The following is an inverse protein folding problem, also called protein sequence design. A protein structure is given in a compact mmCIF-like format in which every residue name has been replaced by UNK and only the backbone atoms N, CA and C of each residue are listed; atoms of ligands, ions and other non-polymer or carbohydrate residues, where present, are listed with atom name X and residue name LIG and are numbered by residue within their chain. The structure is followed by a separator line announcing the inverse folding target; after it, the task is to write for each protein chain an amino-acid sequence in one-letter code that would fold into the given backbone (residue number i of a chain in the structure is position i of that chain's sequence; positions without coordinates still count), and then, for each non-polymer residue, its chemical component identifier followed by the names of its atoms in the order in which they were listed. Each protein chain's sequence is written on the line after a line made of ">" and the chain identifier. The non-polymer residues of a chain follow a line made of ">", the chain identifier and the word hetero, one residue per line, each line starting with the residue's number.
data_IF_154236525873
#
_entry.id   IF_154236525873
#
_cell.length_a   1.000
_cell.length_b   1.000
_cell.length_c   1.000
_cell.angle_alpha   90.00
_cell.angle_beta   90.00
_cell.angle_gamma   90.00
#
_symmetry.space_group_name_H-M   'P 1'
#
loop_
_entity.id
_entity.type
_entity.pdbx_description
1 polymer ?
#
# COMPACT_ATOMS: atom_id res chain seq x y z
N UNK A 1 0.40 -17.62 4.42
CA UNK A 1 1.46 -17.94 5.24
C UNK A 1 2.43 -17.19 4.90
N UNK A 2 3.22 -16.63 3.33
CA UNK A 2 4.00 -15.94 3.62
C UNK A 2 3.61 -14.75 4.17
N UNK A 3 2.72 -14.04 4.42
CA UNK A 3 2.53 -12.56 4.92
C UNK A 3 3.10 -12.49 6.48
N UNK A 4 2.96 -13.91 6.61
CA UNK A 4 2.56 -13.88 8.35
C UNK A 4 4.28 -14.50 8.93
N UNK A 5 4.41 -15.12 7.77
CA UNK A 5 6.36 -15.89 7.85
C UNK A 5 7.06 -14.46 7.63
N UNK A 6 6.62 -13.97 6.69
CA UNK A 6 7.61 -12.02 6.97
C UNK A 6 7.33 -11.16 7.97
N UNK A 7 6.24 -11.33 8.24
CA UNK A 7 5.55 -10.17 9.28
C UNK A 7 6.44 -10.89 10.60
N UNK A 8 6.97 -11.94 11.10
CA UNK A 8 7.57 -12.78 11.90
C UNK A 8 9.11 -12.35 11.67
N UNK A 9 9.41 -12.90 10.38
CA UNK A 9 11.15 -12.06 10.10
C UNK A 9 11.71 -10.94 10.45
N UNK A 10 10.38 -9.73 10.13
CA UNK A 10 10.50 -8.90 10.11
C UNK A 10 10.34 -8.27 11.79
N UNK A 11 9.98 -8.55 13.02
CA UNK A 11 9.78 -8.78 14.37
C UNK A 11 10.70 -9.35 15.09
N UNK A 12 11.61 -10.19 14.94
CA UNK A 12 12.43 -10.93 14.87
C UNK A 12 14.34 -9.89 14.38
N UNK A 13 14.15 -9.80 13.52
CA UNK A 13 15.13 -8.58 13.01
C UNK A 13 14.94 -6.97 14.19
N UNK A 14 13.91 -6.47 14.10
CA UNK A 14 13.36 -5.36 14.96
C UNK A 14 14.52 -6.08 16.20
N UNK A 15 14.20 -7.09 16.85
CA UNK A 15 14.20 -7.25 18.27
C UNK A 15 16.33 -7.61 18.27
N UNK A 16 16.54 -8.04 17.18
CA UNK A 16 18.09 -7.95 16.68
C UNK A 16 19.07 -7.04 16.64
N UNK A 17 18.35 -5.77 16.14
CA UNK A 17 18.76 -4.82 16.16
C UNK A 17 18.85 -3.90 17.26
N UNK A 18 17.86 -3.88 18.11
CA UNK A 18 17.85 -3.25 19.53
C UNK A 18 18.38 -3.95 20.36
N UNK A 19 18.88 -5.57 20.25
CA UNK A 19 20.20 -5.93 21.40
C UNK A 19 21.36 -5.57 20.68
N UNK A 20 21.58 -5.25 19.13
CA UNK A 20 22.98 -4.89 19.09
C UNK A 20 22.92 -3.71 19.21
N UNK A 21 22.17 -2.77 19.74
CA UNK A 21 22.26 -1.80 20.20
C UNK A 21 22.26 -1.33 21.66
N UNK A 22 21.34 -1.80 22.23
CA UNK A 22 21.50 -2.15 23.87
C UNK A 22 22.91 -2.73 24.24
N UNK A 23 23.65 -3.62 23.49
CA UNK A 23 25.10 -4.07 23.99
C UNK A 23 26.29 -3.19 23.42
N UNK A 24 26.10 -2.57 22.71
CA UNK A 24 27.46 -1.48 21.70
C UNK A 24 26.80 -0.93 23.28
N UNK A 25 26.06 -0.09 23.61
CA UNK A 25 25.55 1.41 24.69
C UNK A 25 26.45 0.60 25.69
N UNK A 26 26.30 -0.72 26.03
CA UNK A 26 26.94 -1.30 27.37
C UNK A 26 28.61 -1.42 27.56
N UNK A 27 28.55 -1.43 25.50
CA UNK A 27 30.37 -1.78 25.90
C UNK A 27 30.69 -0.32 25.82
N UNK A 28 30.26 0.67 24.84
CA UNK A 28 30.25 2.20 25.45
C UNK A 28 30.77 2.68 26.56
N UNK A 29 29.70 2.55 27.33
CA UNK A 29 29.40 2.93 29.07
C UNK A 29 30.95 2.04 29.53
N UNK A 30 31.20 1.14 29.38
CA UNK A 30 32.37 0.11 30.35
C UNK A 30 33.27 0.51 29.50
N UNK A 31 34.13 1.17 28.45
CA UNK A 31 34.78 1.42 28.02
C UNK A 31 34.80 3.08 29.03
N UNK A 32 33.75 3.77 28.77
CA UNK A 32 33.89 5.05 29.43
C UNK A 32 34.49 4.97 31.21
N UNK A 33 33.55 4.08 31.99
CA UNK A 33 33.73 4.07 33.04
C UNK A 33 35.33 3.25 33.53
N UNK A 34 35.75 3.22 32.53
CA UNK A 34 36.93 1.70 32.42
C UNK A 34 38.36 3.03 32.30
N UNK A 35 38.34 3.81 31.31
CA UNK A 35 39.18 5.20 30.93
C UNK A 35 38.63 5.93 32.22
N UNK A 36 37.76 6.19 32.66
CA UNK A 36 37.27 7.19 34.09
C UNK A 36 38.65 6.89 35.28
N UNK A 37 38.42 5.69 35.13
CA UNK A 37 39.47 5.16 36.28
C UNK A 37 40.90 5.70 36.06
N UNK A 38 41.49 5.98 34.92
CA UNK A 38 42.88 5.80 34.43
C UNK A 38 42.78 7.55 34.13
N UNK A 39 42.53 7.98 33.82
CA UNK A 39 42.80 9.70 32.99
C UNK A 39 41.97 10.39 34.35
N UNK A 40 42.92 11.47 34.60
CA UNK A 40 41.84 12.74 35.18
C UNK A 40 40.77 13.62 34.22
N UNK A 41 39.93 13.02 34.15
CA UNK A 41 38.61 13.25 33.07
C UNK A 41 38.07 14.66 33.44
N UNK A 42 38.29 15.90 32.64
CA UNK A 42 37.39 16.57 32.34
C UNK A 42 36.92 16.38 30.98
N UNK A 43 37.93 16.53 30.02
CA UNK A 43 37.61 16.64 28.14
C UNK A 43 37.04 15.00 28.43
N UNK A 44 37.09 13.77 28.39
CA UNK A 44 36.78 12.68 27.75
C UNK A 44 35.39 12.54 27.92
N UNK A 45 35.45 12.59 29.51
CA UNK A 45 33.21 12.89 29.51
C UNK A 45 32.70 13.91 28.20
N UNK A 46 32.72 14.82 28.41
CA UNK A 46 32.80 15.78 26.99
C UNK A 46 32.88 15.28 26.20
N UNK A 47 33.60 14.31 25.49
CA UNK A 47 33.72 13.93 24.36
C UNK A 47 32.89 12.47 24.52
N UNK A 48 32.52 11.87 25.09
CA UNK A 48 31.38 10.67 25.08
C UNK A 48 29.88 11.94 25.59
N UNK A 49 29.91 12.38 25.73
CA UNK A 49 28.71 13.12 25.90
C UNK A 49 28.10 13.76 24.38
N UNK A 50 29.22 14.70 23.96
CA UNK A 50 29.25 14.95 22.56
C UNK A 50 29.14 14.14 21.54
N UNK A 51 29.42 12.83 21.26
CA UNK A 51 29.40 11.93 20.50
C UNK A 51 28.53 11.13 20.41
N UNK A 52 28.00 10.85 21.71
CA UNK A 52 26.34 10.03 22.34
C UNK A 52 25.35 11.08 21.94
N UNK A 53 25.47 12.24 22.53
CA UNK A 53 24.55 13.51 21.68
C UNK A 53 24.03 13.10 20.28
N UNK A 54 25.83 13.66 19.46
CA UNK A 54 25.30 13.87 17.71
C UNK A 54 24.74 12.22 17.33
N UNK A 55 25.53 11.00 17.92
CA UNK A 55 24.52 9.98 17.64
C UNK A 55 23.26 9.74 17.52
N UNK A 56 22.62 9.85 18.32
CA UNK A 56 21.22 10.07 18.80
C UNK A 56 20.45 11.21 18.47
N UNK A 57 21.40 11.80 17.80
CA UNK A 57 20.62 13.00 16.97
C UNK A 57 20.19 12.16 15.92
N UNK A 58 21.27 12.19 14.77
CA UNK A 58 21.29 11.11 13.57
C UNK A 58 20.41 10.12 13.73
N UNK A 59 20.05 9.01 14.64
CA UNK A 59 19.32 8.04 14.62
C UNK A 59 17.78 8.74 14.52
N UNK A 60 18.08 10.42 15.29
CA UNK A 60 16.45 10.43 15.30
C UNK A 60 15.88 11.33 14.15
N UNK A 61 17.14 11.52 13.45
CA UNK A 61 16.21 12.19 12.06
C UNK A 61 16.13 11.08 10.90
N UNK A 62 17.34 9.96 10.99
CA UNK A 62 16.96 8.83 9.97
C UNK A 62 15.93 8.48 9.71
N UNK A 63 15.47 8.02 11.24
CA UNK A 63 14.27 7.41 11.76
C UNK A 63 13.20 8.29 11.74
N UNK A 64 12.72 9.38 11.68
CA UNK A 64 11.88 10.42 10.89
C UNK A 64 12.00 10.29 9.05
N UNK A 65 13.25 10.80 8.64
CA UNK A 65 13.09 10.17 7.15
C UNK A 65 12.70 9.21 6.84
N UNK A 66 13.14 7.54 7.21
CA UNK A 66 12.37 6.15 7.11
C UNK A 66 11.13 6.25 7.07
N UNK A 67 10.17 6.64 8.36
CA UNK A 67 9.33 6.98 8.53
C UNK A 67 7.83 8.13 7.13
N UNK A 68 8.98 9.12 6.83
CA UNK A 68 8.51 9.92 5.86
C UNK A 68 8.66 8.91 4.45
N UNK A 69 9.68 7.86 4.30
CA UNK A 69 9.74 7.42 2.92
C UNK A 69 8.87 6.25 3.39
N UNK A 70 8.56 5.58 4.11
CA UNK A 70 7.70 4.37 4.51
C UNK A 70 5.65 4.89 3.82
N UNK A 71 5.37 6.22 4.42
CA UNK A 71 3.89 6.71 4.34
C UNK A 71 4.12 6.95 2.52
N UNK A 72 5.25 7.14 1.99
CA UNK A 72 5.10 7.90 0.52
C UNK A 72 4.94 6.36 -0.31
N UNK A 73 5.52 5.01 0.07
CA UNK A 73 5.52 3.96 -0.37
C UNK A 73 4.28 2.78 -0.27
N UNK A 74 3.53 3.38 1.12
CA UNK A 74 2.00 3.01 1.34
C UNK A 74 1.21 3.49 0.11
N UNK A 75 1.35 4.63 0.33
CA UNK A 75 0.40 5.09 -1.21
C UNK A 75 0.68 4.73 -2.36
N UNK A 76 1.84 4.19 -2.64
CA UNK A 76 2.36 3.88 -3.95
C UNK A 76 1.72 2.39 -3.93
N UNK A 77 1.94 1.66 -2.94
CA UNK A 77 1.64 -0.25 -2.84
C UNK A 77 -0.29 -0.07 -2.85
N UNK A 78 -0.98 0.95 -2.90
CA UNK A 78 -2.42 0.90 -2.90
C UNK A 78 -2.66 1.22 -4.39
N UNK A 79 -2.03 1.60 -5.29
CA UNK A 79 -2.54 1.55 -6.62
C UNK A 79 -2.71 0.50 -7.89
N UNK A 80 -2.41 -0.58 -7.47
CA UNK A 80 -2.17 -1.90 -8.33
C UNK A 80 -3.38 -2.61 -8.73
N UNK A 81 -4.55 -2.32 -8.01
CA UNK A 81 -5.79 -3.21 -8.36
C UNK A 81 -6.55 -3.06 -9.36
N UNK A 82 -6.35 -1.64 -10.08
CA UNK A 82 -7.29 -1.80 -11.63
C UNK A 82 -6.42 -1.80 -12.92
N UNK A 83 -6.27 -3.24 -13.16
CA UNK A 83 -6.05 -3.25 -14.56
C UNK A 83 -6.37 -4.67 -15.04
N UNK A 84 -8.21 -4.77 -15.28
CA UNK A 84 -8.63 -5.93 -15.66
C UNK A 84 -8.26 -5.49 -17.37
N UNK A 85 -7.30 -6.94 -17.99
CA UNK A 85 -7.18 -6.89 -19.45
C UNK A 85 -8.11 -8.34 -19.56
N UNK A 86 -8.78 -7.92 -20.43
CA UNK A 86 -9.56 -8.16 -21.53
C UNK A 86 -9.84 -7.73 -22.68
N UNK A 87 -8.84 -8.10 -23.49
CA UNK A 87 -8.64 -9.18 -24.72
C UNK A 87 -9.90 -9.95 -25.25
N UNK A 88 -9.78 -9.66 -26.83
CA UNK A 88 -10.76 -9.90 -27.46
C UNK A 88 -11.33 -11.27 -27.54
N UNK A 89 -12.84 -11.10 -28.02
CA UNK A 89 -13.86 -12.11 -27.99
C UNK A 89 -14.42 -11.54 -29.58
N UNK A 90 -13.62 -12.30 -30.57
CA UNK A 90 -14.77 -12.37 -31.78
C UNK A 90 -15.77 -13.11 -31.39
N UNK A 91 -17.43 -12.28 -31.88
CA UNK A 91 -18.69 -13.17 -31.47
C UNK A 91 -18.72 -13.49 -32.87
N UNK A 92 -18.71 -15.03 -33.55
CA UNK A 92 -19.42 -15.79 -34.39
C UNK A 92 -20.86 -16.16 -33.81
N UNK A 93 -21.55 -16.64 -34.62
CA UNK A 93 -22.73 -17.33 -34.53
C UNK A 93 -24.17 -17.43 -34.63
N UNK A 94 -24.42 -17.49 -35.55
CA UNK A 94 -25.31 -18.10 -35.63
C UNK A 94 -26.99 -17.89 -34.98
N UNK A 95 -27.67 -17.86 -35.48
CA UNK A 95 -29.28 -18.86 -36.18
C UNK A 95 -29.99 -18.87 -34.75
N UNK A 96 -30.97 -18.18 -34.70
CA UNK A 96 -32.61 -18.78 -34.59
C UNK A 96 -33.51 -17.23 -35.40
N UNK A 97 -34.38 -18.39 -36.35
CA UNK A 97 -35.16 -18.51 -36.81
C UNK A 97 -36.67 -18.19 -35.79
N UNK A 98 -37.37 -17.25 -36.57
CA UNK A 98 -38.93 -17.58 -35.79
C UNK A 98 -39.76 -16.57 -37.03
N UNK A 99 -40.24 -17.21 -37.63
CA UNK A 99 -40.87 -17.20 -38.72
C UNK A 99 -42.32 -16.56 -37.72
N UNK A 100 -42.41 -14.45 -38.50
CA UNK A 100 -43.58 -14.21 -38.58
C UNK A 100 -43.92 -13.27 -39.80
N UNK A 101 -44.18 -13.85 -40.64
CA UNK A 101 -45.16 -13.42 -41.97
C UNK A 101 -45.99 -12.00 -41.13
N UNK A 102 -45.98 -10.74 -41.29
CA UNK A 102 -47.02 -9.95 -42.44
C UNK A 102 -46.17 -8.90 -41.80
N UNK A 103 -46.66 -7.89 -43.33
CA UNK A 103 -46.12 -6.72 -43.63
C UNK A 103 -46.82 -5.83 -42.43
N UNK A 104 -46.40 -4.21 -42.18
CA UNK A 104 -46.52 -3.32 -41.91
C UNK A 104 -45.88 -1.89 -41.54
N UNK A 105 -45.11 -1.63 -42.67
CA UNK A 105 -44.62 0.03 -42.47
C UNK A 105 -44.43 0.70 -40.64
N UNK A 106 -43.65 0.70 -40.29
CA UNK A 106 -42.84 1.74 -39.85
C UNK A 106 -43.45 3.01 -39.01
N UNK A 107 -43.42 3.13 -37.91
CA UNK A 107 -42.39 3.80 -36.86
C UNK A 107 -43.13 4.02 -35.36
N UNK A 108 -42.64 3.03 -34.60
CA UNK A 108 -43.39 3.09 -33.25
C UNK A 108 -41.32 3.54 -33.14
N UNK A 109 -41.25 4.54 -32.66
CA UNK A 109 -39.73 5.16 -32.19
C UNK A 109 -39.67 4.05 -30.66
N UNK A 110 -39.01 3.23 -31.22
CA UNK A 110 -38.33 1.90 -30.47
C UNK A 110 -37.39 2.43 -29.39
N UNK A 111 -38.07 3.18 -28.50
CA UNK A 111 -37.17 4.00 -27.16
C UNK A 111 -36.07 2.25 -26.63
N UNK A 112 -35.19 2.27 -27.47
CA UNK A 112 -34.05 1.77 -27.32
C UNK A 112 -33.44 1.92 -25.98
N UNK A 113 -33.96 1.30 -24.86
CA UNK A 113 -33.65 1.28 -23.60
C UNK A 113 -32.75 0.63 -23.52
N UNK A 114 -31.36 0.91 -23.74
CA UNK A 114 -29.58 -0.63 -24.16
C UNK A 114 -29.77 -0.86 -22.34
N UNK A 115 -29.67 -1.88 -22.85
CA UNK A 115 -30.00 -3.00 -21.92
C UNK A 115 -28.97 -2.47 -20.89
N UNK A 116 -28.43 -1.72 -19.65
CA UNK A 116 -27.12 -1.74 -19.30
C UNK A 116 -26.76 -2.40 -18.23
N UNK A 117 -25.94 -2.95 -18.83
CA UNK A 117 -25.66 -4.22 -17.73
C UNK A 117 -25.62 -3.63 -16.19
N UNK A 118 -25.67 -4.44 -15.36
CA UNK A 118 -25.75 -4.28 -14.19
C UNK A 118 -24.21 -3.93 -13.51
N UNK A 119 -23.29 -4.19 -14.09
CA UNK A 119 -21.38 -4.48 -13.76
C UNK A 119 -21.14 -2.64 -14.20
N UNK A 120 -21.84 -2.56 -15.62
CA UNK A 120 -20.96 -0.73 -16.44
C UNK A 120 -21.38 0.35 -15.31
N UNK A 121 -20.43 1.02 -15.62
CA UNK A 121 -21.01 2.50 -15.06
C UNK A 121 -21.95 3.26 -15.20
N UNK A 122 -22.69 3.73 -13.92
CA UNK A 122 -23.99 4.45 -14.21
C UNK A 122 -23.90 5.67 -14.91
N UNK A 123 -25.29 5.63 -15.71
CA UNK A 123 -24.64 6.65 -17.28
C UNK A 123 -25.68 7.99 -15.98
N UNK A 124 -26.16 8.10 -15.00
CA UNK A 124 -26.11 9.26 -14.01
C UNK A 124 -24.90 10.58 -13.41
N UNK A 125 -23.74 9.11 -14.10
CA UNK A 125 -22.34 10.22 -14.16
C UNK A 125 -21.79 10.15 -12.36
N UNK A 126 -21.93 9.06 -11.39
CA UNK A 126 -22.00 9.03 -10.33
C UNK A 126 -20.46 8.14 -10.16
N UNK A 127 -20.03 7.39 -11.26
CA UNK A 127 -18.64 6.69 -10.96
C UNK A 127 -19.02 5.36 -10.66
N UNK A 128 -20.02 4.73 -9.95
CA UNK A 128 -20.62 3.75 -9.86
C UNK A 128 -20.65 2.97 -10.74
N UNK A 129 -21.09 1.55 -10.11
CA UNK A 129 -21.72 0.44 -11.03
C UNK A 129 -22.92 0.14 -11.08
N UNK A 130 -23.84 0.17 -12.35
CA UNK A 130 -25.63 0.74 -12.85
C UNK A 130 -26.33 0.18 -11.00
N UNK A 131 -25.82 -1.12 -10.86
CA UNK A 131 -25.99 -2.36 -9.49
C UNK A 131 -25.87 -1.74 -8.53
N UNK A 132 -24.90 -0.77 -7.90
CA UNK A 132 -24.66 0.28 -6.75
C UNK A 132 -25.63 1.28 -7.07
N UNK A 133 -26.01 1.88 -7.97
CA UNK A 133 -26.52 3.16 -8.10
C UNK A 133 -28.01 2.89 -8.79
N UNK A 134 -28.11 3.66 -9.93
CA UNK A 134 -29.65 3.78 -10.15
C UNK A 134 -30.75 1.71 -10.35
N UNK A 135 -29.68 1.00 -10.21
CA UNK A 135 -30.07 -0.44 -10.47
C UNK A 135 -30.06 -0.99 -9.52
N UNK A 136 -30.07 -0.60 -7.60
CA UNK A 136 -29.76 -0.87 -6.38
C UNK A 136 -31.24 -1.42 -6.32
N UNK A 137 -32.45 -0.91 -6.61
CA UNK A 137 -33.81 -1.70 -5.76
C UNK A 137 -34.24 -2.28 -6.77
N UNK A 138 -33.87 -2.46 -8.00
CA UNK A 138 -34.34 -3.67 -9.43
C UNK A 138 -33.91 -4.77 -9.27
#
# INVERSE_FOLDING_TARGET
>A
MRNLANGIFLVLLLIALAIVVFVSTLIFVGIGYGLSCILPLSLFQGALLSISTAFVLVLSISAIAIARLISRQTELEYMDDDYDEDLDGEFDDDDQDDDIEDLHNRHRVVENTVKIGRNRLCPCGSGLKYKRCCGKDG
#
